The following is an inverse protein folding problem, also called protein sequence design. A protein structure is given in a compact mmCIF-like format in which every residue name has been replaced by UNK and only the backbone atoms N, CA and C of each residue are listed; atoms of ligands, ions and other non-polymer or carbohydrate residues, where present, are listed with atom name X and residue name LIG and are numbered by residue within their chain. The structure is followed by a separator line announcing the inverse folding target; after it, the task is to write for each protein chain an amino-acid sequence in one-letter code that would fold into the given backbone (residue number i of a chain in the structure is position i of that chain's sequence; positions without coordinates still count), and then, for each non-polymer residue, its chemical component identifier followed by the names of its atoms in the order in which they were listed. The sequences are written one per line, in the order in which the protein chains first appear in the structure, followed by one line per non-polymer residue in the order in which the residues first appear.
data_IF_797504076192
#
_entry.id   IF_797504076192
#
_cell.length_a   1.000
_cell.length_b   1.000
_cell.length_c   1.000
_cell.angle_alpha   90.00
_cell.angle_beta   90.00
_cell.angle_gamma   90.00
#
_symmetry.space_group_name_H-M   'P 1'
#
loop_
_entity.id
_entity.type
_entity.pdbx_description
1 polymer ?
#
# COMPACT_ATOMS: atom_id res chain seq x y z
N UNK A 1 4.58 10.30 -25.00
CA UNK A 1 4.61 11.91 -25.42
C UNK A 1 4.68 12.76 -24.34
N UNK A 2 5.39 13.81 -23.61
CA UNK A 2 5.01 13.80 -22.38
C UNK A 2 5.01 15.35 -22.66
N UNK A 3 3.80 16.11 -22.83
CA UNK A 3 3.31 17.08 -22.55
C UNK A 3 3.18 17.48 -21.06
N UNK A 4 4.59 17.91 -20.22
CA UNK A 4 4.37 18.31 -19.06
C UNK A 4 4.51 19.50 -18.75
N UNK A 5 3.40 19.65 -18.13
CA UNK A 5 3.01 21.02 -17.16
C UNK A 5 4.14 21.09 -15.72
N UNK A 6 4.63 20.08 -15.42
CA UNK A 6 5.79 20.00 -14.28
C UNK A 6 7.12 19.10 -14.70
N UNK A 7 8.13 19.66 -14.13
CA UNK A 7 9.57 19.13 -14.45
C UNK A 7 9.52 17.17 -13.59
N UNK A 8 9.59 16.44 -14.24
CA UNK A 8 9.81 14.97 -13.70
C UNK A 8 10.39 14.80 -12.42
N UNK A 9 11.19 15.93 -11.95
CA UNK A 9 12.14 15.92 -10.37
C UNK A 9 10.62 16.49 -9.73
N UNK A 10 9.82 17.11 -10.34
CA UNK A 10 8.55 17.52 -9.12
C UNK A 10 7.60 16.77 -9.42
N UNK A 11 7.30 16.22 -10.26
CA UNK A 11 6.31 14.95 -10.59
C UNK A 11 6.73 13.77 -9.58
N UNK A 12 8.11 13.65 -9.35
CA UNK A 12 8.17 12.36 -8.14
C UNK A 12 7.97 12.44 -7.08
N UNK A 13 8.04 13.81 -6.59
CA UNK A 13 8.02 14.73 -5.56
C UNK A 13 6.86 14.47 -4.90
N UNK A 14 5.55 14.73 -5.99
CA UNK A 14 4.31 15.47 -5.70
C UNK A 14 3.98 13.34 -5.61
N UNK A 15 4.30 12.56 -6.52
CA UNK A 15 3.68 11.23 -6.27
C UNK A 15 4.33 10.90 -5.02
N UNK A 16 5.02 10.61 -4.58
CA UNK A 16 5.84 10.59 -3.26
C UNK A 16 4.82 10.90 -2.06
N UNK A 17 4.51 12.16 -1.73
CA UNK A 17 3.51 13.48 -0.94
C UNK A 17 2.00 12.36 -1.24
N UNK A 18 1.56 12.24 -2.17
CA UNK A 18 0.50 11.17 -2.59
C UNK A 18 0.40 10.41 -1.85
N UNK A 19 1.34 8.97 -1.90
CA UNK A 19 1.79 8.22 -1.36
C UNK A 19 1.32 7.91 0.07
N UNK A 20 2.56 9.18 0.62
CA UNK A 20 2.34 8.91 2.38
C UNK A 20 1.07 9.71 2.68
N UNK A 21 0.53 10.71 2.01
CA UNK A 21 -1.49 10.98 2.01
C UNK A 21 -1.71 9.15 2.54
N UNK A 22 -2.12 8.81 1.39
CA UNK A 22 -2.27 7.21 1.67
C UNK A 22 -2.20 7.08 3.08
N UNK A 23 -0.75 7.09 3.48
CA UNK A 23 0.05 6.11 4.36
C UNK A 23 -0.86 6.96 6.30
N UNK A 24 -0.45 8.22 6.03
CA UNK A 24 -0.61 8.91 6.95
C UNK A 24 -2.42 8.37 7.46
N UNK A 25 -3.14 8.41 6.45
CA UNK A 25 -4.59 8.56 6.71
C UNK A 25 -5.00 7.39 7.20
N UNK A 26 -4.48 5.85 6.47
CA UNK A 26 -4.45 4.68 6.47
C UNK A 26 -3.99 4.64 8.22
N UNK A 27 -3.12 5.36 8.86
CA UNK A 27 -2.46 4.93 10.20
C UNK A 27 -3.00 5.94 11.01
N UNK A 28 -3.62 6.92 10.43
CA UNK A 28 -4.81 7.49 11.47
C UNK A 28 -5.89 6.69 11.50
N UNK A 29 -6.50 6.23 10.81
CA UNK A 29 -7.45 4.86 10.83
C UNK A 29 -7.48 4.21 12.31
N UNK A 30 -6.38 3.63 12.13
CA UNK A 30 -6.13 2.27 13.18
C UNK A 30 -5.23 3.27 14.72
N UNK A 31 -4.80 4.20 14.49
CA UNK A 31 -4.27 5.19 15.66
C UNK A 31 -5.28 6.34 16.42
N UNK A 32 -5.86 6.91 15.48
CA UNK A 32 -6.70 7.55 15.52
C UNK A 32 -8.41 7.60 16.34
N UNK A 33 -8.68 6.60 15.71
CA UNK A 33 -10.07 5.85 15.46
C UNK A 33 -10.40 5.03 16.42
N UNK A 34 -9.36 4.11 16.35
CA UNK A 34 -9.66 2.59 16.76
C UNK A 34 -8.76 2.93 18.26
N UNK A 35 -8.04 3.87 18.73
CA UNK A 35 -6.87 4.05 19.95
C UNK A 35 -5.79 2.90 19.61
N UNK A 36 -5.48 2.02 18.89
CA UNK A 36 -4.34 0.95 18.54
C UNK A 36 -3.14 1.23 17.97
N UNK A 37 -2.44 0.85 18.69
CA UNK A 37 -1.15 1.39 18.18
C UNK A 37 -0.41 0.52 17.31
N UNK A 38 -0.30 0.64 16.17
CA UNK A 38 0.16 -0.48 15.02
C UNK A 38 1.52 -0.23 14.47
N UNK A 39 2.42 -0.34 15.06
CA UNK A 39 3.89 -0.06 14.71
C UNK A 39 4.59 -0.90 12.77
N UNK A 40 3.41 -1.91 12.49
CA UNK A 40 3.50 -2.57 11.54
C UNK A 40 3.17 -2.57 9.74
N UNK A 41 2.19 -0.93 9.80
CA UNK A 41 2.03 -0.67 8.76
C UNK A 41 2.95 -0.54 7.46
N UNK A 42 4.11 -0.58 7.89
CA UNK A 42 4.85 -0.49 7.02
C UNK A 42 5.07 -2.05 6.15
N UNK A 43 5.19 -2.81 7.15
CA UNK A 43 4.87 -3.79 6.60
C UNK A 43 4.35 -4.53 5.38
N UNK A 44 2.97 -4.19 5.82
CA UNK A 44 1.58 -4.30 4.74
C UNK A 44 1.75 -3.52 3.70
N UNK A 45 2.41 -2.47 4.01
CA UNK A 45 2.46 -1.57 2.65
C UNK A 45 3.56 -1.60 1.91
N UNK A 46 4.72 -2.56 1.75
CA UNK A 46 5.52 -3.33 1.56
C UNK A 46 4.46 -4.85 0.72
N UNK A 47 4.32 -5.44 0.91
CA UNK A 47 3.38 -6.46 0.89
C UNK A 47 2.49 -6.01 -0.34
N UNK A 48 1.95 -5.23 -0.09
CA UNK A 48 0.83 -4.34 -0.99
C UNK A 48 2.11 -4.01 -2.68
N UNK A 49 3.05 -3.38 -1.96
CA UNK A 49 3.90 -2.79 -3.05
C UNK A 49 4.51 -4.12 -3.93
N UNK A 50 5.16 -4.61 -3.39
CA UNK A 50 5.59 -5.97 -4.44
C UNK A 50 4.91 -6.37 -4.66
N UNK A 51 3.74 -6.93 -4.00
CA UNK A 51 2.79 -8.22 -4.74
C UNK A 51 2.02 -6.88 -6.56
N UNK A 52 1.92 -5.66 -6.29
CA UNK A 52 1.57 -4.84 -7.45
C UNK A 52 2.53 -4.17 -8.36
N UNK A 53 4.06 -4.36 -8.10
CA UNK A 53 4.73 -4.47 -8.73
C UNK A 53 5.05 -5.87 -9.72
N UNK A 54 5.49 -7.09 -8.69
CA UNK A 54 5.70 -8.33 -9.49
C UNK A 54 4.52 -8.24 -10.95
N UNK A 55 2.69 -8.10 -10.43
CA UNK A 55 1.79 -8.56 -11.65
C UNK A 55 1.95 -7.37 -12.40
N UNK A 56 2.75 -5.99 -12.00
CA UNK A 56 2.79 -5.14 -13.17
C UNK A 56 4.06 -5.38 -14.15
N UNK A 57 5.01 -6.10 -13.49
CA UNK A 57 6.36 -6.67 -14.23
C UNK A 57 5.47 -7.83 -15.05
N UNK A 58 4.75 -8.96 -14.82
CA UNK A 58 3.59 -10.04 -15.66
C UNK A 58 3.05 -9.33 -16.76
N UNK A 59 2.37 -8.21 -16.51
CA UNK A 59 1.01 -7.31 -17.54
C UNK A 59 2.14 -6.79 -18.63
N UNK A 60 3.45 -6.36 -18.57
CA UNK A 60 3.77 -5.61 -19.38
C UNK A 60 4.33 -6.86 -20.79
N UNK A 61 4.19 -7.89 -20.83
CA UNK A 61 3.71 -8.64 -21.57
C UNK A 61 2.66 -8.48 -22.61
N UNK A 62 1.44 -7.91 -22.10
CA UNK A 62 0.12 -8.01 -22.24
C UNK A 62 0.13 -6.88 -23.39
N UNK A 63 0.62 -5.47 -23.26
CA UNK A 63 0.64 -4.38 -23.88
C UNK A 63 -0.86 -3.76 -23.98
N UNK A 64 -1.14 -3.92 -22.36
CA UNK A 64 -2.62 -3.57 -22.08
C UNK A 64 -2.48 -1.77 -22.35
N UNK A 65 -3.81 -1.35 -21.95
CA UNK A 65 -3.71 0.31 -21.69
C UNK A 65 -3.20 0.92 -20.57
N UNK A 66 -2.66 1.83 -19.70
CA UNK A 66 -1.73 2.27 -19.03
C UNK A 66 -2.37 2.26 -17.68
N UNK A 67 -3.89 2.65 -17.93
CA UNK A 67 -4.98 2.68 -16.88
C UNK A 67 -5.33 1.19 -16.16
N UNK A 68 -5.71 0.56 -17.14
CA UNK A 68 -5.83 -0.87 -17.10
C UNK A 68 -5.10 -1.80 -16.52
N UNK A 69 -3.96 -1.53 -16.68
CA UNK A 69 -2.50 -2.00 -16.15
C UNK A 69 -2.47 -1.39 -14.54
N UNK A 70 -2.37 -0.62 -14.56
CA UNK A 70 -2.38 0.32 -13.35
C UNK A 70 -3.76 0.09 -12.24
N UNK A 71 -4.68 -0.12 -13.06
CA UNK A 71 -6.03 -0.75 -11.79
C UNK A 71 -5.81 -2.36 -11.61
N UNK A 72 -5.29 -3.02 -12.45
CA UNK A 72 -5.13 -4.63 -12.28
C UNK A 72 -4.26 -4.82 -11.83
N UNK A 73 -2.97 -4.22 -11.36
CA UNK A 73 -1.69 -4.18 -10.60
C UNK A 73 -2.11 -3.83 -8.99
N UNK A 74 -2.85 -2.81 -8.78
CA UNK A 74 -3.14 -2.06 -7.44
C UNK A 74 -4.12 -2.53 -7.36
N UNK A 75 -5.14 -3.11 -7.66
CA UNK A 75 -6.22 -4.57 -6.84
C UNK A 75 -5.47 -5.78 -6.79
N UNK A 76 -4.59 -6.49 -7.91
CA UNK A 76 -3.74 -7.58 -6.59
C UNK A 76 -2.74 -7.17 -5.90
N UNK A 77 -2.51 -6.07 -6.07
CA UNK A 77 -1.51 -5.92 -4.65
C UNK A 77 -2.47 -5.51 -3.25
N UNK A 78 -3.28 -4.97 -3.85
CA UNK A 78 -4.52 -4.98 -2.77
C UNK A 78 -4.70 -6.17 -2.41
N UNK A 79 -5.44 -7.14 -3.28
CA UNK A 79 -6.01 -8.36 -2.70
C UNK A 79 -5.09 -9.37 -2.00
N UNK A 80 -3.47 -9.02 -2.15
CA UNK A 80 -2.55 -9.34 -1.47
C UNK A 80 -1.81 -9.07 -0.42
N UNK A 81 -2.01 -8.28 -0.02
CA UNK A 81 -1.97 -7.48 1.03
C UNK A 81 -3.17 -7.74 2.40
N UNK A 82 -4.16 -7.66 1.41
CA UNK A 82 -5.29 -7.76 2.54
C UNK A 82 -5.45 -9.27 2.64
N UNK A 83 -4.87 -10.87 1.65
CA UNK A 83 -4.91 -11.47 2.30
C UNK A 83 -3.42 -12.00 3.67
N UNK A 84 -2.77 -10.87 3.27
CA UNK A 84 -1.14 -11.36 4.58
C UNK A 84 -1.98 -10.27 5.71
N UNK A 85 -2.78 -9.46 5.23
CA UNK A 85 -3.06 -8.79 6.77
C UNK A 85 -3.92 -9.51 7.30
N UNK A 86 -5.05 -10.84 6.94
CA UNK A 86 -6.22 -11.15 7.05
C UNK A 86 -5.53 -12.20 7.88
N UNK A 87 -4.46 -13.28 7.82
CA UNK A 87 -3.28 -14.11 8.44
C UNK A 87 -2.93 -13.62 9.21
N UNK A 88 -2.00 -12.35 9.37
CA UNK A 88 -1.41 -11.57 10.49
C UNK A 88 -2.33 -10.93 11.45
N UNK A 89 -3.50 -10.64 10.97
CA UNK A 89 -4.69 -10.10 12.01
C UNK A 89 -5.39 -10.92 13.02
N UNK A 90 -5.54 -11.70 12.83
CA UNK A 90 -6.73 -13.08 13.45
C UNK A 90 -5.70 -13.34 14.74
N UNK A 91 -4.54 -13.57 14.46
CA UNK A 91 -3.71 -13.42 16.16
C UNK A 91 -3.69 -11.96 16.38
N UNK A 92 -3.25 -11.13 15.52
CA UNK A 92 -2.99 -10.03 16.38
C UNK A 92 -4.44 -9.36 16.90
N UNK A 93 -5.33 -9.43 16.81
CA UNK A 93 -6.69 -9.24 17.62
C UNK A 93 -6.86 -10.19 18.56
N UNK A 94 -5.97 -11.12 18.92
CA UNK A 94 -6.68 -11.79 20.30
C UNK A 94 -5.61 -10.58 21.62
N UNK A 95 -4.80 -9.53 21.26
CA UNK A 95 -4.26 -8.58 22.13
C UNK A 95 -4.47 -7.42 21.99
N UNK A 96 -4.22 -6.83 22.74
CA UNK A 96 -4.64 -5.67 23.39
C UNK A 96 -3.94 -4.56 24.11
N UNK A 97 -4.09 -3.11 24.28
CA UNK A 97 -2.67 -2.17 24.40
C UNK A 97 -1.39 -2.72 23.57
N UNK A 98 -0.74 -2.30 24.82
CA UNK A 98 0.87 -2.71 24.10
C UNK A 98 1.59 -4.06 23.41
N UNK A 99 1.44 -5.23 23.80
CA UNK A 99 1.18 -5.78 23.05
C UNK A 99 0.36 -6.11 21.76
N UNK A 100 -0.35 -5.70 21.28
CA UNK A 100 -0.76 -5.15 20.23
C UNK A 100 0.35 -4.31 19.20
N UNK A 101 1.38 -3.72 19.83
CA UNK A 101 2.02 -2.73 19.37
C UNK A 101 3.00 -3.53 19.10
N UNK A 102 3.95 -4.61 20.10
CA UNK A 102 4.53 -5.21 20.19
C UNK A 102 4.88 -6.37 18.78
N UNK A 103 3.56 -6.87 18.95
CA UNK A 103 3.63 -8.20 17.61
C UNK A 103 3.30 -7.12 16.79
N UNK A 104 2.87 -6.34 16.25
CA UNK A 104 2.85 -5.14 14.67
C UNK A 104 4.16 -4.95 14.17
N UNK A 105 4.76 -4.61 15.24
CA UNK A 105 6.21 -4.54 15.10
C UNK A 105 6.85 -5.72 14.92
N UNK A 106 6.99 -6.71 15.35
CA UNK A 106 7.34 -7.70 15.26
C UNK A 106 7.45 -8.38 13.91
N UNK A 107 5.61 -8.18 13.48
CA UNK A 107 5.09 -9.04 11.49
C UNK A 107 5.91 -7.87 10.94
N UNK A 108 5.89 -6.63 10.86
CA UNK A 108 6.47 -5.89 10.21
C UNK A 108 8.00 -6.26 9.58
N UNK A 109 9.01 -6.61 10.89
CA UNK A 109 10.28 -7.40 10.79
C UNK A 109 10.23 -8.60 9.96
N UNK A 110 9.31 -9.30 10.03
CA UNK A 110 8.66 -10.39 9.50
C UNK A 110 9.05 -9.98 8.13
N UNK A 111 7.79 -9.75 7.88
CA UNK A 111 7.37 -9.25 6.04
C UNK A 111 8.77 -8.68 5.47
N UNK A 112 9.58 -7.96 5.99
CA UNK A 112 11.02 -7.34 5.81
C UNK A 112 12.01 -8.58 5.48
N UNK A 113 11.91 -9.60 6.37
CA UNK A 113 12.86 -10.64 6.19
C UNK A 113 12.61 -11.58 5.21
N UNK A 114 11.34 -11.64 5.01
CA UNK A 114 10.89 -12.27 3.97
C UNK A 114 10.60 -12.19 2.39
N UNK A 115 10.66 -10.64 2.38
CA UNK A 115 10.64 -10.08 1.43
C UNK A 115 12.20 -9.76 0.56
N UNK A 116 13.04 -9.87 1.56
CA UNK A 116 14.76 -9.47 1.65
C UNK A 116 15.62 -11.62 1.22
N UNK A 117 14.28 -11.82 1.79
CA UNK A 117 15.55 -13.17 1.49
C UNK A 117 14.75 -14.63 0.10
N UNK A 118 13.24 -13.52 -0.18
CA UNK A 118 13.00 -14.23 -1.52
C UNK A 118 13.41 -13.61 -2.80
N UNK A 119 14.05 -14.90 -3.50
CA UNK A 119 14.55 -14.69 -4.75
C UNK A 119 13.50 -13.82 -5.90
N UNK A 120 12.17 -14.05 -5.98
CA UNK A 120 11.27 -13.45 -6.52
C UNK A 120 10.87 -12.38 -6.33
N UNK A 121 11.09 -11.53 -5.11
CA UNK A 121 11.04 -10.31 -4.76
C UNK A 121 12.55 -9.31 -5.32
N UNK A 122 13.49 -9.58 -5.94
CA UNK A 122 14.80 -9.66 -6.25
C UNK A 122 15.42 -9.59 -4.91
N UNK A 123 15.15 -10.07 -3.62
CA UNK A 123 16.30 -10.51 -2.33
C UNK A 123 16.69 -9.19 -1.91
N UNK A 124 17.32 -8.54 -1.62
CA UNK A 124 18.09 -7.30 -0.96
C UNK A 124 18.22 -6.06 -1.92
N UNK A 125 18.30 -6.70 -3.51
CA UNK A 125 18.68 -5.57 -4.38
C UNK A 125 16.89 -4.39 -4.88
N UNK A 126 16.13 -5.65 -4.30
CA UNK A 126 14.90 -5.17 -4.73
C UNK A 126 14.09 -5.38 -6.35
N UNK A 127 13.31 -5.44 -6.95
CA UNK A 127 12.65 -5.77 -8.14
C UNK A 127 13.25 -4.55 -8.97
N UNK A 128 13.83 -4.78 -10.35
CA UNK A 128 14.01 -3.62 -11.30
C UNK A 128 12.93 -4.19 -12.72
N UNK A 129 13.13 -3.25 -13.40
CA UNK A 129 12.01 -3.52 -14.69
C UNK A 129 10.46 -2.86 -14.75
N UNK A 130 10.28 -2.50 -13.88
CA UNK A 130 8.95 -1.87 -13.27
C UNK A 130 8.32 -1.04 -13.93
N UNK A 131 7.56 -1.18 -15.16
CA UNK A 131 6.93 -0.21 -15.45
C UNK A 131 6.52 1.11 -15.28
N UNK A 132 7.20 2.72 -15.69
CA UNK A 132 6.66 3.51 -14.97
C UNK A 132 5.45 3.93 -15.60
N UNK A 133 4.31 3.33 -15.14
CA UNK A 133 2.44 3.81 -15.25
C UNK A 133 2.03 4.79 -14.42
N UNK A 134 3.20 4.96 -13.39
CA UNK A 134 1.98 5.73 -12.62
C UNK A 134 2.20 7.35 -12.30
N UNK A 135 1.91 7.79 -13.54
CA UNK A 135 2.07 9.17 -13.21
C UNK A 135 1.31 10.18 -12.25
N UNK A 136 1.20 11.92 -12.11
CA UNK A 136 0.86 12.22 -10.80
C UNK A 136 -0.30 12.34 -10.59
N UNK A 137 -1.19 12.90 -12.43
CA UNK A 137 -2.59 12.37 -12.53
C UNK A 137 -3.04 11.67 -11.74
N UNK A 138 -2.74 10.18 -12.09
CA UNK A 138 -3.36 8.81 -12.23
C UNK A 138 -3.30 8.81 -10.77
N UNK A 139 -1.87 8.83 -9.97
CA UNK A 139 -1.66 8.71 -8.29
C UNK A 139 -2.39 9.63 -7.79
N UNK A 140 -2.80 11.04 -8.42
CA UNK A 140 -3.46 12.48 -7.47
C UNK A 140 -4.95 11.79 -7.34
N UNK A 141 -5.65 11.10 -8.68
CA UNK A 141 -7.00 10.94 -9.10
C UNK A 141 -7.40 9.24 -8.04
N UNK A 142 -6.80 8.25 -7.83
CA UNK A 142 -6.28 7.12 -6.73
C UNK A 142 -6.40 7.70 -5.25
N UNK A 143 -5.65 8.76 -4.50
CA UNK A 143 -5.55 9.69 -3.86
C UNK A 143 -6.74 9.73 -3.23
N UNK A 144 -7.64 10.58 -4.31
CA UNK A 144 -8.62 11.55 -4.06
C UNK A 144 -9.91 10.22 -4.05
N UNK A 145 -9.75 8.90 -4.67
CA UNK A 145 -10.62 8.02 -3.88
C UNK A 145 -10.49 7.35 -2.53
N UNK A 146 -9.10 6.63 -2.64
CA UNK A 146 -8.63 6.23 -1.48
C UNK A 146 -9.68 7.13 -0.38
N UNK A 147 -9.12 8.90 -0.06
CA UNK A 147 -9.44 9.51 0.66
C UNK A 147 -11.08 9.45 0.90
N UNK A 148 -11.79 9.53 -0.65
CA UNK A 148 -12.99 9.27 -0.42
C UNK A 148 -13.69 8.29 0.19
N UNK A 149 -13.09 7.03 -0.09
CA UNK A 149 -13.64 6.14 0.84
C UNK A 149 -13.37 5.52 2.42
N UNK A 150 -12.27 6.15 2.43
CA UNK A 150 -11.81 6.37 4.46
C UNK A 150 -12.63 6.92 4.73
N UNK A 151 -13.21 8.59 4.10
CA UNK A 151 -14.29 9.22 4.69
C UNK A 151 -15.37 8.45 4.99
N UNK A 152 -15.36 7.82 3.89
CA UNK A 152 -16.84 7.31 4.22
C UNK A 152 -16.74 6.27 4.86
N UNK A 153 -15.95 5.55 4.99
CA UNK A 153 -16.03 4.13 6.45
C UNK A 153 -16.06 4.99 7.79
N UNK A 154 -14.77 5.88 8.08
CA UNK A 154 -15.39 6.68 8.85
C UNK A 154 -16.98 7.13 9.07
N UNK A 155 -17.45 7.81 8.49
CA UNK A 155 -18.56 8.28 8.50
C UNK A 155 -19.81 7.32 8.62
N UNK A 156 -19.26 6.22 8.47
CA UNK A 156 -20.09 5.18 8.14
C UNK A 156 -20.97 5.08 9.17
N UNK A 157 -21.74 4.32 9.54
CA UNK A 157 -22.56 3.49 10.55
C UNK A 157 -22.39 2.78 11.62
N UNK A 158 -20.65 1.83 10.59
CA UNK A 158 -19.43 1.53 11.43
C UNK A 158 -19.00 2.22 12.06
N UNK A 159 -17.77 3.30 11.37
CA UNK A 159 -17.36 3.60 12.12
C UNK A 159 -17.43 4.81 13.07
N UNK A 160 -18.92 4.95 13.18
CA UNK A 160 -19.66 5.90 14.89
C UNK A 160 -20.16 4.71 15.46
N UNK A 161 -19.81 3.47 15.29
CA UNK A 161 -20.15 2.60 16.30
C UNK A 161 -19.18 2.07 17.11
N UNK A 162 -17.65 2.50 16.88
CA UNK A 162 -16.24 2.08 17.58
C UNK A 162 -16.00 3.35 18.14
#
# INVERSE_FOLDING_TARGET
MQGGIIRPYYEGILVFICINIIVATSLNLTLGFLGQLALGHGGFMATGAYGAAIVSIYLKEFQLPEIVHLLLALLAGGIFSAFVGYLIGLPALRLRGDYLAIITLGFGEIIRVVITNLGITGGAQGLTGIPKIADFTNTYWITIVVLAILFSITNSRQGRAI
#
